data_IF_509857224077
#
_entry.id   IF_509857224077
#
_cell.length_a   1.000
_cell.length_b   1.000
_cell.length_c   1.000
_cell.angle_alpha   90.00
_cell.angle_beta   90.00
_cell.angle_gamma   90.00
#
_symmetry.space_group_name_H-M   'P 1'
#
loop_
_entity.id
_entity.type
_entity.pdbx_description
1 polymer ?
#
# COMPACT_ATOMS: atom_id res chain seq x y z
N UNK A 1 1.17 -33.33 -15.14
CA UNK A 1 1.53 -32.12 -15.61
C UNK A 1 2.47 -31.16 -15.26
N UNK A 2 2.96 -30.96 -13.70
CA UNK A 2 3.88 -30.13 -12.91
C UNK A 2 5.51 -31.01 -14.32
N UNK A 3 5.67 -31.94 -14.08
CA UNK A 3 6.86 -32.64 -14.91
C UNK A 3 7.27 -31.94 -15.67
N UNK A 4 6.25 -31.55 -16.74
CA UNK A 4 7.08 -30.81 -17.78
C UNK A 4 7.68 -29.21 -18.04
N UNK A 5 6.84 -28.52 -17.10
CA UNK A 5 6.87 -27.15 -16.42
C UNK A 5 7.65 -26.65 -17.02
N UNK A 6 9.15 -27.03 -17.03
CA UNK A 6 10.80 -25.99 -17.59
C UNK A 6 10.48 -26.50 -18.84
N UNK A 7 9.69 -27.14 -19.63
CA UNK A 7 9.62 -27.77 -21.39
C UNK A 7 8.86 -26.71 -21.92
N UNK A 8 7.96 -25.81 -20.92
CA UNK A 8 7.04 -24.51 -21.59
C UNK A 8 7.18 -23.62 -21.06
N UNK A 9 7.50 -23.23 -19.93
CA UNK A 9 7.56 -22.01 -19.15
C UNK A 9 9.09 -21.57 -18.98
N UNK A 10 9.07 -19.66 -19.24
CA UNK A 10 10.43 -19.35 -19.14
C UNK A 10 10.61 -18.67 -17.83
N UNK A 11 11.44 -18.98 -16.96
CA UNK A 11 11.25 -17.73 -15.52
C UNK A 11 12.54 -17.28 -15.52
N UNK A 12 12.38 -16.25 -14.73
CA UNK A 12 13.10 -14.88 -14.53
C UNK A 12 13.07 -14.40 -13.18
N UNK A 13 14.32 -14.01 -12.10
CA UNK A 13 13.64 -13.04 -11.07
C UNK A 13 13.42 -11.92 -11.54
N UNK A 14 12.37 -11.72 -10.28
CA UNK A 14 11.55 -9.91 -10.10
C UNK A 14 12.50 -9.71 -8.93
N UNK A 15 12.47 -8.60 -9.11
CA UNK A 15 13.03 -7.47 -7.87
C UNK A 15 12.16 -6.61 -6.97
N UNK A 16 11.79 -6.78 -6.04
CA UNK A 16 10.46 -6.31 -5.72
C UNK A 16 11.39 -5.46 -4.26
N UNK A 17 11.10 -3.95 -4.29
CA UNK A 17 11.67 -2.82 -3.27
C UNK A 17 9.89 -2.91 -2.34
N UNK A 18 10.07 -3.18 -1.15
CA UNK A 18 8.83 -2.76 -0.27
C UNK A 18 9.26 -2.21 1.02
N UNK A 19 8.40 -0.88 0.67
CA UNK A 19 8.65 -0.37 2.20
C UNK A 19 7.24 -0.14 2.76
N UNK A 20 7.23 -0.49 4.32
CA UNK A 20 5.94 -0.31 5.09
C UNK A 20 6.72 0.93 6.30
N UNK A 21 5.74 2.37 6.01
CA UNK A 21 6.62 3.10 7.27
C UNK A 21 5.39 4.11 7.96
N UNK A 22 5.13 3.79 9.43
CA UNK A 22 4.47 4.70 9.60
C UNK A 22 5.85 6.40 9.64
N UNK A 23 5.25 7.38 9.34
CA UNK A 23 5.80 8.14 9.39
C UNK A 23 5.57 9.26 10.46
N UNK A 24 3.91 9.14 11.23
CA UNK A 24 3.67 9.92 12.15
C UNK A 24 3.78 11.42 12.18
N UNK A 25 3.03 11.61 11.14
CA UNK A 25 2.30 12.82 10.59
C UNK A 25 3.24 13.73 9.72
N UNK A 26 4.71 13.24 9.64
CA UNK A 26 5.57 14.00 9.40
C UNK A 26 5.52 14.32 7.91
N UNK A 27 5.90 15.74 7.12
CA UNK A 27 6.17 16.21 5.82
C UNK A 27 7.22 15.68 5.50
N UNK A 28 7.23 15.69 3.81
CA UNK A 28 8.47 15.39 3.46
C UNK A 28 9.79 16.61 3.64
N UNK A 29 9.80 17.78 3.87
CA UNK A 29 10.40 18.71 4.36
C UNK A 29 10.72 18.65 5.53
N UNK A 30 10.18 18.15 6.19
CA UNK A 30 11.24 17.55 8.05
C UNK A 30 11.50 16.92 7.93
N UNK A 31 11.74 15.45 6.87
CA UNK A 31 12.42 14.53 6.73
C UNK A 31 13.79 14.91 6.41
N UNK A 32 13.62 15.70 5.60
CA UNK A 32 14.52 16.78 4.41
C UNK A 32 16.00 17.12 5.91
N UNK A 33 15.30 17.89 6.50
CA UNK A 33 15.94 18.75 7.48
C UNK A 33 16.53 17.62 8.57
N UNK A 34 16.18 16.76 8.58
CA UNK A 34 16.37 15.78 9.90
C UNK A 34 17.78 14.77 8.81
N UNK A 35 18.88 14.51 9.37
CA UNK A 35 19.84 13.84 9.20
C UNK A 35 19.37 12.05 8.40
N UNK A 36 18.94 11.83 9.66
CA UNK A 36 18.81 10.20 10.11
C UNK A 36 17.31 9.91 8.99
N UNK A 37 16.36 10.87 8.49
CA UNK A 37 14.91 10.65 7.51
C UNK A 37 15.89 10.49 6.52
N UNK A 38 16.73 11.59 5.62
CA UNK A 38 17.15 11.37 4.49
C UNK A 38 17.89 10.19 4.26
N UNK A 39 19.15 10.04 5.69
CA UNK A 39 20.08 8.69 5.50
C UNK A 39 18.65 7.51 5.14
N UNK A 40 17.65 7.44 5.85
CA UNK A 40 16.59 6.68 6.19
C UNK A 40 16.26 5.98 4.53
N UNK A 41 15.67 7.08 3.90
CA UNK A 41 15.26 7.04 2.35
C UNK A 41 16.69 6.42 1.40
N UNK A 42 17.66 7.10 1.68
CA UNK A 42 18.18 6.97 0.85
C UNK A 42 19.21 4.95 0.77
N UNK A 43 19.28 4.68 2.25
CA UNK A 43 19.60 3.53 2.40
C UNK A 43 18.26 2.43 1.61
N UNK A 44 17.15 2.97 1.99
CA UNK A 44 16.11 1.98 1.79
C UNK A 44 15.98 2.11 0.01
N UNK A 45 16.10 3.44 -1.03
CA UNK A 45 16.28 3.32 -2.07
C UNK A 45 17.62 2.50 -3.07
N UNK A 46 18.73 2.34 -2.41
CA UNK A 46 20.16 1.66 -2.14
C UNK A 46 19.70 0.24 -1.78
N UNK A 47 18.87 -0.25 -1.04
CA UNK A 47 18.47 -1.36 -0.78
C UNK A 47 18.47 -2.71 -1.76
N UNK A 48 18.03 -2.15 -2.63
CA UNK A 48 17.80 -2.92 -4.09
C UNK A 48 18.35 -2.45 -5.05
N UNK A 49 19.41 -3.08 -5.35
CA UNK A 49 19.67 -2.54 -6.84
C UNK A 49 18.86 -2.60 -8.48
N UNK A 50 18.29 -1.62 -8.64
CA UNK A 50 17.28 -1.26 -9.88
C UNK A 50 15.89 -2.46 -10.08
N UNK A 51 15.26 -2.22 -8.87
CA UNK A 51 14.19 -2.88 -8.75
C UNK A 51 13.07 -2.82 -9.99
N UNK A 52 12.17 -3.93 -10.05
CA UNK A 52 11.26 -3.82 -11.48
C UNK A 52 10.16 -3.66 -10.54
N UNK A 53 9.57 -3.41 -9.19
CA UNK A 53 8.99 -2.46 -8.95
C UNK A 53 9.11 -2.52 -7.66
N UNK A 54 8.44 -1.11 -6.58
CA UNK A 54 9.02 -0.29 -5.85
C UNK A 54 7.54 0.26 -5.41
N UNK A 55 7.44 -0.58 -3.89
CA UNK A 55 5.98 -0.65 -3.11
C UNK A 55 6.07 0.24 -2.02
N UNK A 56 5.95 1.39 -2.14
CA UNK A 56 5.81 2.02 -0.63
C UNK A 56 4.39 2.28 0.06
N UNK A 57 4.21 1.64 1.11
CA UNK A 57 2.89 1.73 1.97
C UNK A 57 3.37 2.62 3.33
N UNK A 58 2.69 3.76 3.12
CA UNK A 58 2.62 4.69 4.24
C UNK A 58 1.62 4.36 5.41
N UNK A 59 1.69 5.04 6.50
CA UNK A 59 0.59 5.05 8.12
C UNK A 59 0.93 6.46 8.82
N UNK A 60 -0.41 6.86 8.92
CA UNK A 60 -0.16 7.77 10.06
C UNK A 60 0.09 9.17 8.95
N UNK A 61 -0.02 9.35 7.52
CA UNK A 61 0.23 10.57 6.85
C UNK A 61 -0.13 11.94 7.22
N UNK A 62 -1.29 12.03 8.02
CA UNK A 62 -1.93 12.73 8.37
C UNK A 62 -2.27 13.01 10.73
N UNK A 63 -1.76 13.88 11.00
CA UNK A 63 -2.48 13.77 12.13
C UNK A 63 -4.11 14.08 12.79
N UNK A 64 -4.45 12.94 12.58
CA UNK A 64 -5.95 13.05 13.29
C UNK A 64 -6.36 13.47 14.85
N UNK A 65 -4.96 13.10 15.68
CA UNK A 65 -5.07 13.20 17.12
C UNK A 65 -4.93 14.80 17.57
N UNK A 66 -4.24 15.79 16.66
CA UNK A 66 -4.52 16.99 17.34
C UNK A 66 -5.56 17.69 16.93
N UNK A 67 -6.16 17.03 15.57
CA UNK A 67 -7.80 17.77 14.57
C UNK A 67 -8.39 17.22 15.56
N UNK A 68 -8.72 16.05 16.23
CA UNK A 68 -9.85 16.31 16.91
C UNK A 68 -9.98 16.70 18.07
N UNK A 69 -9.23 17.23 19.17
CA UNK A 69 -8.57 18.38 19.78
C UNK A 69 -9.10 19.89 19.39
N UNK A 70 -8.85 20.15 18.11
CA UNK A 70 -9.57 21.61 17.42
C UNK A 70 -11.11 21.12 16.69
N UNK A 71 -11.64 20.06 16.71
CA UNK A 71 -13.18 19.70 16.52
C UNK A 71 -13.94 19.80 18.06
N UNK A 72 -13.42 19.51 18.79
CA UNK A 72 -13.85 19.67 19.89
C UNK A 72 -14.37 21.23 20.45
N UNK A 73 -13.24 22.35 20.14
CA UNK A 73 -13.47 23.78 19.95
C UNK A 73 -14.01 24.89 19.22
N UNK A 74 -13.97 23.75 17.71
CA UNK A 74 -15.22 24.57 16.87
C UNK A 74 -16.52 23.91 16.62
N UNK A 75 -17.31 24.45 17.56
CA UNK A 75 -19.09 24.02 17.65
C UNK A 75 -19.46 24.79 16.19
N UNK A 76 -19.16 25.05 15.56
CA UNK A 76 -19.76 26.29 14.51
C UNK A 76 -19.23 25.99 13.26
N UNK A 77 -20.28 25.10 12.62
CA UNK A 77 -19.97 24.39 10.87
C UNK A 77 -19.97 23.15 10.42
N UNK A 78 -20.42 22.02 11.18
CA UNK A 78 -19.73 20.56 10.55
C UNK A 78 -19.14 20.74 8.85
N UNK A 79 -19.99 21.64 8.07
CA UNK A 79 -20.00 20.88 6.33
C UNK A 79 -18.64 21.67 6.60
N UNK A 80 -18.19 23.15 7.03
CA UNK A 80 -16.90 24.11 6.83
C UNK A 80 -15.48 23.11 7.76
N UNK A 81 -15.59 22.62 8.64
CA UNK A 81 -14.89 21.95 8.73
C UNK A 81 -14.32 20.51 8.40
N UNK A 82 -15.52 19.87 7.55
CA UNK A 82 -15.15 18.84 6.82
C UNK A 82 -14.58 19.06 5.50
N UNK A 83 -15.35 20.01 5.01
CA UNK A 83 -14.36 20.62 3.60
C UNK A 83 -12.92 21.10 3.90
N UNK A 84 -12.83 21.70 4.90
CA UNK A 84 -11.18 21.80 5.09
C UNK A 84 -10.27 20.65 5.41
N UNK A 85 -10.98 19.59 6.38
CA UNK A 85 -10.30 18.24 6.53
C UNK A 85 -10.24 17.61 5.62
N UNK A 86 -10.65 17.59 4.55
CA UNK A 86 -10.68 16.65 3.03
C UNK A 86 -9.90 17.56 1.95
N UNK A 87 -9.49 19.10 2.30
CA UNK A 87 -8.52 19.94 1.71
C UNK A 87 -7.18 19.77 2.29
N UNK A 88 -7.09 19.44 3.22
CA UNK A 88 -5.57 19.17 3.75
C UNK A 88 -5.19 17.93 3.76
N UNK A 89 -5.81 16.93 3.88
CA UNK A 89 -5.81 15.44 3.48
C UNK A 89 -5.06 15.22 1.89
N UNK A 90 -5.87 15.89 1.05
CA UNK A 90 -5.62 16.08 -0.55
C UNK A 90 -4.40 16.64 -0.41
N UNK A 91 -4.14 17.65 0.15
CA UNK A 91 -3.09 18.20 -0.08
C UNK A 91 -1.30 17.44 0.00
N UNK A 92 -1.34 16.56 1.67
CA UNK A 92 -0.78 15.84 2.30
C UNK A 92 -0.22 15.40 1.50
N UNK A 93 -1.63 13.91 1.28
CA UNK A 93 -1.12 13.25 -0.22
C UNK A 93 -0.65 13.49 -0.99
N UNK A 94 -0.79 14.54 -1.65
CA UNK A 94 0.07 15.50 -2.84
C UNK A 94 1.52 15.70 -3.00
N UNK A 95 1.71 16.28 -1.67
CA UNK A 95 3.38 16.62 -1.04
C UNK A 95 3.85 15.26 -1.39
N UNK A 96 3.46 14.15 -0.24
CA UNK A 96 4.41 12.87 -0.35
C UNK A 96 4.34 12.00 -1.91
N UNK A 97 3.25 12.00 -2.67
CA UNK A 97 3.32 12.05 -4.16
C UNK A 97 4.49 12.30 -4.60
N UNK A 98 4.20 13.30 -4.87
CA UNK A 98 5.49 14.92 -5.47
C UNK A 98 6.82 14.21 -4.92
N UNK A 99 7.29 14.01 -3.54
CA UNK A 99 8.25 13.84 -2.95
C UNK A 99 8.74 12.26 -3.82
N UNK A 100 7.70 11.22 -3.73
CA UNK A 100 8.60 10.04 -3.57
C UNK A 100 8.66 9.87 -5.65
N UNK A 101 7.94 10.63 -6.40
CA UNK A 101 8.93 10.50 -7.32
C UNK A 101 10.18 10.99 -7.36
N UNK A 102 10.27 12.50 -6.74
CA UNK A 102 11.53 12.91 -6.81
C UNK A 102 12.76 12.25 -6.57
N UNK A 103 12.94 11.39 -5.12
CA UNK A 103 13.46 10.29 -4.63
C UNK A 103 13.24 9.15 -5.65
N UNK A 104 12.83 8.49 -5.85
CA UNK A 104 13.02 7.16 -7.00
C UNK A 104 13.99 7.86 -8.38
N UNK A 105 13.67 8.77 -8.82
CA UNK A 105 14.25 9.06 -9.84
C UNK A 105 15.33 9.58 -9.78
N UNK A 106 16.07 10.45 -8.38
CA UNK A 106 17.06 10.71 -7.82
C UNK A 106 17.30 9.51 -7.43
N UNK A 107 17.39 8.38 -6.86
CA UNK A 107 17.94 7.22 -6.08
C UNK A 107 18.55 6.25 -7.06
N UNK A 108 17.60 5.81 -7.72
CA UNK A 108 17.58 5.01 -8.88
C UNK A 108 18.21 4.60 -10.05
N UNK A 109 18.45 6.12 -10.22
CA UNK A 109 18.69 6.63 -12.21
C UNK A 109 17.79 5.86 -13.13
N UNK A 110 16.87 5.25 -12.65
CA UNK A 110 15.93 4.87 -13.84
C UNK A 110 14.88 5.36 -13.86
N UNK A 111 14.22 5.17 -15.16
CA UNK A 111 12.81 5.58 -15.09
C UNK A 111 12.02 4.76 -14.80
N UNK A 112 10.92 5.17 -14.20
CA UNK A 112 9.82 4.77 -13.35
C UNK A 112 8.94 5.27 -14.01
N UNK A 113 7.38 5.15 -14.04
CA UNK A 113 6.32 5.19 -13.60
C UNK A 113 5.24 4.84 -12.48
N UNK A 114 4.52 5.77 -11.92
CA UNK A 114 3.65 5.57 -10.91
C UNK A 114 2.73 4.03 -11.20
N UNK A 115 2.40 3.54 -11.40
CA UNK A 115 0.83 2.41 -11.19
C UNK A 115 0.26 2.49 -10.62
N UNK A 116 0.29 2.94 -8.88
CA UNK A 116 -0.85 2.87 -8.47
C UNK A 116 -0.26 4.31 -7.41
N UNK A 117 -1.16 5.30 -7.11
CA UNK A 117 -1.35 5.80 -5.99
C UNK A 117 -2.40 5.80 -5.29
N UNK A 118 -3.04 5.45 -4.16
CA UNK A 118 -3.98 5.47 -3.64
C UNK A 118 -3.83 5.61 -1.96
N UNK A 119 -5.09 6.38 -0.94
CA UNK A 119 -5.28 6.59 0.09
C UNK A 119 -6.54 5.87 0.59
N UNK A 120 -6.06 6.07 2.04
CA UNK A 120 -7.08 5.96 3.10
C UNK A 120 -7.14 6.60 4.68
N UNK A 121 -7.42 8.06 4.54
CA UNK A 121 -6.98 8.76 5.44
C UNK A 121 -6.17 8.68 6.10
N UNK A 122 -5.66 7.81 6.90
CA UNK A 122 -4.08 7.73 7.18
C UNK A 122 -3.54 6.84 6.50
N UNK A 123 -3.62 6.03 5.62
CA UNK A 123 -2.63 5.17 4.94
C UNK A 123 -2.59 6.00 3.47
N UNK A 124 -1.51 5.63 3.13
CA UNK A 124 -1.36 5.71 1.17
C UNK A 124 -0.40 5.07 0.77
N UNK A 125 -0.29 4.29 -0.26
CA UNK A 125 -0.02 3.17 -0.93
C UNK A 125 0.60 3.82 -2.20
N UNK A 126 2.06 4.07 -2.63
CA UNK A 126 2.48 4.62 -4.11
C UNK A 126 3.22 3.05 -4.97
N UNK A 127 2.55 2.55 -5.85
CA UNK A 127 3.50 1.47 -6.67
C UNK A 127 3.83 2.37 -7.83
N UNK A 128 5.43 1.63 -7.58
CA UNK A 128 6.45 2.25 -9.37
C UNK A 128 6.62 0.82 -10.23
N UNK A 129 6.60 1.31 -11.42
CA UNK A 129 7.02 -0.06 -11.74
C UNK A 129 8.04 0.91 -12.65
N UNK A 130 9.36 0.09 -13.17
CA UNK A 130 10.17 0.34 -14.08
C UNK A 130 9.93 0.41 -15.14
N UNK A 131 10.17 1.44 -16.19
CA UNK A 131 9.49 1.39 -17.46
C UNK A 131 9.51 0.39 -18.33
N UNK A 132 10.43 -0.13 -18.50
CA UNK A 132 11.24 -1.89 -19.43
C UNK A 132 9.57 -2.58 -19.14
N UNK A 133 9.27 -2.97 -17.80
CA UNK A 133 8.37 -3.68 -17.57
C UNK A 133 6.73 -3.52 -17.20
N UNK A 134 6.56 -2.30 -18.05
CA UNK A 134 5.09 -1.53 -18.18
C UNK A 134 4.05 -2.56 -19.23
N UNK A 135 4.78 -3.16 -20.17
CA UNK A 135 4.77 -3.80 -21.23
C UNK A 135 3.97 -5.28 -20.52
N UNK A 136 4.74 -6.16 -19.43
CA UNK A 136 4.74 -6.91 -18.69
C UNK A 136 3.23 -6.93 -17.61
N UNK A 137 2.64 -5.67 -17.28
CA UNK A 137 1.45 -5.72 -15.86
C UNK A 137 0.51 -5.22 -16.79
N UNK A 138 -0.38 -5.85 -16.28
CA UNK A 138 -1.98 -6.07 -16.84
C UNK A 138 -3.02 -5.78 -15.74
N UNK A 139 -4.16 -5.88 -15.90
CA UNK A 139 -5.16 -5.93 -14.84
C UNK A 139 -5.17 -5.59 -13.44
N UNK A 140 -4.71 -3.74 -13.71
CA UNK A 140 -3.92 -3.53 -12.20
C UNK A 140 -5.32 -2.65 -11.43
N UNK A 141 -5.80 -2.61 -10.26
CA UNK A 141 -6.61 -2.83 -9.31
C UNK A 141 -6.67 -2.50 -7.96
N UNK A 142 -7.17 -1.40 -7.46
CA UNK A 142 -6.93 -1.06 -5.57
C UNK A 142 -8.56 -1.55 -5.26
N UNK A 143 -8.12 -2.18 -3.91
CA UNK A 143 -9.20 -2.26 -3.38
C UNK A 143 -9.18 -1.87 -1.97
N UNK A 144 -10.28 -0.91 -1.31
CA UNK A 144 -10.00 -0.34 0.06
C UNK A 144 -10.66 -0.91 1.02
N UNK A 145 -10.28 -1.39 2.17
CA UNK A 145 -11.25 -2.15 2.99
C UNK A 145 -10.83 -1.11 4.60
N UNK A 146 -12.22 -0.95 5.34
CA UNK A 146 -11.75 0.09 6.71
C UNK A 146 -12.52 -0.48 7.79
N UNK A 147 -11.67 -1.05 8.52
CA UNK A 147 -12.01 -1.88 10.03
C UNK A 147 -12.05 -0.87 10.66
N UNK A 148 -11.49 0.28 11.07
CA UNK A 148 -11.90 0.82 12.40
C UNK A 148 -13.40 1.46 13.11
N UNK A 149 -13.85 1.12 14.29
CA UNK A 149 -14.90 0.95 15.41
C UNK A 149 -16.24 0.33 14.57
N UNK A 150 -15.59 -0.94 13.86
CA UNK A 150 -16.54 -1.75 13.11
C UNK A 150 -17.12 -1.58 11.49
N UNK A 151 -15.84 -0.72 11.30
CA UNK A 151 -16.06 0.07 9.74
C UNK A 151 -16.27 1.38 9.50
N UNK A 152 -16.74 1.83 10.45
CA UNK A 152 -17.42 3.45 10.81
C UNK A 152 -16.33 4.43 10.57
N UNK A 153 -14.94 3.94 10.96
CA UNK A 153 -13.95 5.05 11.17
C UNK A 153 -13.01 4.52 9.93
N UNK A 154 -12.60 5.56 9.18
CA UNK A 154 -11.42 5.22 7.99
C UNK A 154 -10.05 5.39 7.98
N UNK A 155 -9.48 5.92 9.54
CA UNK A 155 -8.16 5.57 9.80
C UNK A 155 -7.83 4.59 10.18
N UNK A 156 -8.54 3.52 9.96
CA UNK A 156 -7.80 1.92 10.09
C UNK A 156 -8.50 0.92 9.38
N UNK A 157 -7.60 0.32 8.95
CA UNK A 157 -8.02 -0.62 7.35
C UNK A 157 -6.57 -0.59 6.13
N UNK A 158 -7.04 -1.22 5.08
CA UNK A 158 -5.89 -1.50 4.53
C UNK A 158 -5.85 -0.41 3.18
N UNK A 159 -5.22 -0.98 2.45
CA UNK A 159 -5.76 -0.19 0.89
C UNK A 159 -4.46 -1.68 0.25
N UNK A 160 -5.57 -2.54 -0.52
CA UNK A 160 -4.69 -3.46 -1.40
C UNK A 160 -4.86 -3.28 -2.94
N UNK A 161 -3.71 -3.89 -3.34
CA UNK A 161 -3.24 -3.34 -4.89
C UNK A 161 -3.16 -4.61 -5.51
N UNK A 162 -3.73 -4.96 -6.50
CA UNK A 162 -3.56 -6.53 -7.33
C UNK A 162 -2.85 -5.88 -8.85
N UNK A 163 -2.15 -6.37 -9.26
CA UNK A 163 -1.97 -6.65 -10.52
C UNK A 163 -1.31 -8.30 -10.94
N UNK A 164 -1.61 -8.26 -12.83
CA UNK A 164 -0.68 -9.60 -13.50
C UNK A 164 0.40 -8.90 -13.29
N UNK A 165 1.89 -9.35 -13.48
CA UNK A 165 3.16 -9.26 -13.97
C UNK A 165 3.38 -10.37 -14.61
N UNK A 166 3.55 -10.69 -16.11
CA UNK A 166 3.99 -11.70 -17.06
C UNK A 166 2.74 -12.48 -16.62
N UNK A 167 3.11 -13.47 -15.73
CA UNK A 167 1.59 -14.67 -15.71
C UNK A 167 1.85 -15.22 -14.15
N UNK A 168 2.32 -14.16 -13.58
CA UNK A 168 2.08 -14.06 -11.91
C UNK A 168 0.94 -13.01 -11.67
N UNK A 169 -0.28 -13.58 -10.73
CA UNK A 169 -0.81 -12.81 -9.95
C UNK A 169 0.08 -12.34 -8.52
N UNK A 170 0.00 -10.81 -8.51
CA UNK A 170 0.24 -10.14 -7.47
C UNK A 170 -0.18 -9.57 -6.84
N UNK A 171 -0.57 -9.57 -5.43
CA UNK A 171 -1.10 -8.99 -3.97
C UNK A 171 -0.50 -8.16 -3.34
N UNK A 172 -0.29 -6.44 -3.25
CA UNK A 172 0.22 -5.95 -1.69
C UNK A 172 -1.01 -5.04 -1.23
N UNK A 173 -0.44 -5.83 -0.03
CA UNK A 173 -1.64 -5.29 1.18
C UNK A 173 -1.02 -4.28 2.14
N UNK A 174 -1.18 -2.99 2.07
CA UNK A 174 -0.82 -1.56 3.51
C UNK A 174 -2.04 -1.89 4.01
N UNK A 175 -1.43 -1.91 5.55
CA UNK A 175 -2.49 -2.09 6.61
C UNK A 175 -2.06 -1.18 7.29
N UNK A 176 -3.14 -0.83 8.32
CA UNK A 176 -2.86 0.24 9.56
C UNK A 176 -4.26 -0.33 10.51
N UNK A 177 -3.81 -1.29 11.36
CA UNK A 177 -4.57 -2.29 12.38
C UNK A 177 -4.81 -1.24 13.37
N UNK A 178 -5.32 -1.65 14.54
CA UNK A 178 -6.34 -1.55 15.78
C UNK A 178 -4.82 -1.37 16.83
N UNK A 179 -4.66 -0.65 16.89
CA UNK A 179 -3.85 0.27 18.38
C UNK A 179 -3.87 -0.63 19.69
N UNK A 180 -2.52 -0.58 20.43
CA UNK A 180 -2.65 -1.02 22.08
C UNK A 180 -2.25 -2.73 22.11
N UNK A 181 -1.22 -2.74 23.19
CA UNK A 181 -0.67 -4.00 23.66
C UNK A 181 -2.06 -5.31 23.22
N UNK A 182 -3.21 -4.74 24.27
CA UNK A 182 -4.29 -5.80 24.30
C UNK A 182 -5.32 -6.06 23.20
N UNK A 183 -4.95 -5.75 22.24
CA UNK A 183 -5.74 -5.65 21.36
C UNK A 183 -5.69 -6.48 20.22
N UNK A 184 -4.93 -7.26 20.34
CA UNK A 184 -4.58 -8.84 19.66
C UNK A 184 -5.39 -9.38 18.76
N UNK A 185 -6.95 -9.68 19.56
CA UNK A 185 -8.00 -10.44 19.24
C UNK A 185 -8.61 -9.59 17.88
N UNK A 186 -8.69 -8.08 18.20
CA UNK A 186 -9.19 -7.15 17.15
C UNK A 186 -8.50 -7.03 15.75
N UNK A 187 -6.73 -6.97 15.86
CA UNK A 187 -5.98 -7.22 14.82
C UNK A 187 -6.33 -8.53 14.41
N UNK A 188 -6.13 -9.67 14.75
CA UNK A 188 -6.42 -10.94 14.37
C UNK A 188 -7.35 -10.59 13.29
N UNK A 189 -9.08 -10.01 14.17
CA UNK A 189 -10.20 -10.31 13.42
C UNK A 189 -9.81 -8.99 11.92
N UNK A 190 -8.99 -8.20 12.44
CA UNK A 190 -9.38 -6.85 11.22
C UNK A 190 -8.13 -7.68 10.10
N UNK A 191 -7.56 -8.43 10.59
CA UNK A 191 -6.24 -9.16 9.39
C UNK A 191 -7.29 -10.20 8.87
N UNK A 192 -7.99 -11.31 8.85
CA UNK A 192 -9.11 -12.00 8.55
C UNK A 192 -9.84 -11.06 7.32
N UNK A 193 -10.66 -9.89 8.17
CA UNK A 193 -11.54 -9.51 7.36
C UNK A 193 -10.82 -8.41 6.23
N UNK A 194 -9.64 -8.42 6.51
CA UNK A 194 -9.13 -7.73 5.13
C UNK A 194 -8.69 -8.30 4.10
N UNK A 195 -8.15 -10.25 4.42
CA UNK A 195 -7.99 -11.12 3.56
C UNK A 195 -9.37 -11.78 3.25
N UNK A 196 -10.52 -11.71 4.01
CA UNK A 196 -11.42 -12.63 3.57
C UNK A 196 -12.95 -11.88 2.98
N UNK A 197 -12.33 -10.55 3.17
CA UNK A 197 -13.67 -9.56 2.50
C UNK A 197 -12.80 -8.46 2.12
N UNK A 198 -11.94 -8.39 1.37
CA UNK A 198 -11.23 -6.94 0.56
C UNK A 198 -11.84 -7.46 -0.93
N UNK A 199 -13.05 -6.91 -2.00
CA UNK A 199 -13.57 -7.51 -2.67
C UNK A 199 -12.44 -6.41 -3.80
N UNK A 200 -12.14 -7.03 -4.81
CA UNK A 200 -11.98 -6.25 -6.30
C UNK A 200 -13.23 -6.63 -7.09
N UNK A 201 -12.94 -5.79 -8.41
CA UNK A 201 -13.81 -5.93 -9.84
C UNK A 201 -13.12 -7.65 -9.90
N UNK A 202 -14.10 -8.29 -10.23
CA UNK A 202 -13.99 -9.67 -11.35
C UNK A 202 -12.72 -9.43 -12.26
N UNK A 203 -12.06 -10.07 -12.87
CA UNK A 203 -11.70 -9.63 -14.35
C UNK A 203 -12.75 -10.33 -15.57
N UNK A 204 -12.85 -8.83 -15.94
CA UNK A 204 -13.20 -9.55 -17.46
C UNK A 204 -12.56 -10.33 -18.18
N UNK A 205 -13.15 -11.35 -18.37
CA UNK A 205 -12.45 -12.08 -19.00
C UNK A 205 -12.92 -11.95 -21.03
N UNK A 206 -12.05 -11.36 -21.71
CA UNK A 206 -12.19 -10.88 -23.11
C UNK A 206 -11.89 -12.00 -24.00
N UNK A 207 -11.19 -12.90 -23.70
CA UNK A 207 -10.60 -13.57 -24.58
C UNK A 207 -10.22 -15.60 -24.13
N UNK A 208 -10.57 -16.23 -24.89
CA UNK A 208 -9.93 -17.93 -23.91
C UNK A 208 -8.89 -18.00 -23.35
N UNK A 209 -7.87 -17.07 -24.21
CA UNK A 209 -6.37 -17.66 -23.94
C UNK A 209 -5.76 -16.35 -22.56
N UNK A 210 -6.80 -15.49 -22.21
CA UNK A 210 -6.45 -14.55 -21.12
C UNK A 210 -6.40 -15.21 -19.69
N UNK A 211 -7.08 -16.83 -19.54
CA UNK A 211 -7.80 -17.30 -18.26
C UNK A 211 -7.09 -18.73 -17.50
N UNK A 212 -6.10 -18.88 -18.32
CA UNK A 212 -5.82 -20.43 -18.02
C UNK A 212 -4.52 -20.09 -17.05
N UNK A 213 -4.69 -19.97 -15.86
CA UNK A 213 -4.47 -20.25 -14.85
C UNK A 213 -3.60 -19.02 -13.91
N UNK A 214 -3.80 -17.65 -14.03
CA UNK A 214 -3.20 -16.80 -13.77
C UNK A 214 -3.55 -16.17 -12.40
N UNK A 215 -4.38 -17.05 -11.70
CA UNK A 215 -5.14 -16.83 -10.52
C UNK A 215 -4.97 -18.22 -9.74
N UNK A 216 -4.57 -17.96 -8.17
CA UNK A 216 -4.07 -19.45 -7.62
C UNK A 216 -5.55 -20.15 -7.30
N UNK A 217 -5.63 -21.41 -7.36
CA UNK A 217 -6.59 -22.67 -6.85
C UNK A 217 -8.10 -22.33 -8.03
N UNK A 218 -7.73 -21.71 -8.98
CA UNK A 218 -9.32 -21.06 -9.40
C UNK A 218 -10.04 -19.77 -9.66
N UNK A 219 -8.97 -19.05 -8.71
CA UNK A 219 -10.14 -17.83 -8.66
C UNK A 219 -9.55 -17.04 -9.78
N UNK A 220 -10.58 -15.76 -9.37
CA UNK A 220 -10.91 -14.78 -10.19
C UNK A 220 -10.36 -13.30 -10.54
N UNK A 221 -9.58 -13.28 -9.49
CA UNK A 221 -8.88 -12.13 -8.98
C UNK A 221 -9.51 -11.18 -8.20
N UNK A 222 -10.83 -11.60 -7.70
CA UNK A 222 -11.62 -10.90 -6.68
C UNK A 222 -11.24 -10.66 -5.11
N UNK A 223 -10.82 -11.63 -4.52
CA UNK A 223 -10.27 -12.26 -3.51
C UNK A 223 -8.97 -11.86 -3.25
N UNK A 224 -8.49 -10.96 -2.23
CA UNK A 224 -6.74 -11.03 -2.06
C UNK A 224 -6.13 -12.50 -1.77
N UNK A 225 -6.61 -13.69 -1.68
CA UNK A 225 -6.12 -15.03 -1.57
C UNK A 225 -5.96 -15.59 -3.07
N UNK A 226 -6.66 -15.15 -4.24
CA UNK A 226 -6.44 -15.59 -5.47
C UNK A 226 -5.52 -15.27 -5.83
N UNK A 227 -4.49 -14.40 -5.56
CA UNK A 227 -3.27 -14.46 -6.00
C UNK A 227 -2.06 -14.99 -5.42
N UNK A 228 -1.37 -15.72 -6.50
CA UNK A 228 0.09 -16.33 -6.52
C UNK A 228 0.88 -16.21 -5.65
N UNK A 229 1.13 -14.74 -5.57
CA UNK A 229 2.10 -14.27 -4.50
C UNK A 229 1.35 -12.75 -3.70
N UNK A 230 1.09 -12.78 -2.25
CA UNK A 230 0.91 -11.77 -1.43
C UNK A 230 1.25 -11.32 -0.66
N UNK A 231 1.48 -10.38 -0.60
CA UNK A 231 2.59 -9.15 0.39
C UNK A 231 2.14 -8.17 1.71
N UNK A 232 1.60 -8.92 2.65
CA UNK A 232 0.62 -8.23 3.52
C UNK A 232 1.66 -7.29 4.61
N UNK A 233 1.44 -6.08 4.39
CA UNK A 233 2.70 -5.14 4.95
C UNK A 233 1.90 -4.26 6.15
N UNK A 234 2.39 -3.23 6.34
CA UNK A 234 1.59 -2.30 7.16
C UNK A 234 2.28 -2.01 9.06
N UNK A 235 1.68 -1.68 9.81
CA UNK A 235 1.67 -1.54 11.68
C UNK A 235 0.81 -2.43 11.71
N UNK A 236 1.26 -3.42 12.31
CA UNK A 236 0.24 -4.45 13.30
C UNK A 236 0.65 -4.50 14.58
N UNK A 237 1.35 -3.10 15.08
CA UNK A 237 1.58 -3.02 16.24
C UNK A 237 1.60 -4.04 17.66
N UNK A 238 2.80 -4.44 17.60
CA UNK A 238 3.34 -4.68 18.99
C UNK A 238 4.23 -4.54 19.50
N UNK A 239 3.99 -2.86 20.21
CA UNK A 239 5.08 -2.03 21.07
C UNK A 239 5.34 -2.64 22.46
N UNK A 240 6.29 -3.49 22.46
CA UNK A 240 7.10 -3.42 23.57
C UNK A 240 7.54 -2.26 24.24
N UNK A 241 6.87 -2.02 25.23
CA UNK A 241 7.81 -1.02 25.87
C UNK A 241 9.19 -1.42 26.50
N UNK A 242 10.45 -0.93 25.73
CA UNK A 242 11.24 -1.09 26.15
C UNK A 242 11.24 -0.16 27.15
N UNK A 243 11.34 -0.53 28.87
CA UNK A 243 11.69 0.37 29.87
C UNK A 243 13.33 -0.17 29.82
N UNK A 244 13.64 1.26 30.20
CA UNK A 244 14.60 1.10 31.26
C UNK A 244 14.45 2.73 31.76
#
# INVERSE_FOLDING_TARGET
MIVRELEYCDFRNVKVLICSWNIDASKPAELESCSDGIQFLKKLFESTKSPDIIVIGFQEIIDLESKKMTAKTMLLSKKKADKQMNENITLRYKLWYDKLIEFVKEYTKQEYEVLVSDNLVGLFTCIFAKKSEKGKIRDTDVAIKKTGLKGLHGNKGSIATRFIYDDSSICFVNCHLAAGQTQIKERNTDVAKILDNTVFPSREINSWDDNEGVFALGGDGSMVLDHDIVFFSGIMELSKQFGD
#
